data_IF_585915200513
#
_entry.id   IF_585915200513
#
_cell.length_a   1.000
_cell.length_b   1.000
_cell.length_c   1.000
_cell.angle_alpha   90.00
_cell.angle_beta   90.00
_cell.angle_gamma   90.00
#
_symmetry.space_group_name_H-M   'P 1'
#
loop_
_entity.id
_entity.type
_entity.pdbx_description
1 polymer ?
#
# COMPACT_ATOMS: atom_id res chain seq x y z
N UNK A 1 -2.27 -15.25 0.57
CA UNK A 1 -1.49 -14.34 0.15
C UNK A 1 -2.33 -13.74 -0.45
N UNK A 2 -1.76 -11.91 -0.26
CA UNK A 2 -2.45 -11.01 -0.48
C UNK A 2 -1.99 -10.46 -2.36
N UNK A 3 -0.79 -10.88 -2.38
CA UNK A 3 -0.34 -10.40 -4.01
C UNK A 3 1.57 -10.91 -3.87
N UNK A 4 2.00 -11.10 -4.83
CA UNK A 4 3.68 -11.28 -5.31
C UNK A 4 3.88 -10.09 -5.76
N UNK A 5 5.62 -9.82 -5.98
CA UNK A 5 6.10 -8.77 -6.39
C UNK A 5 6.13 -9.12 -7.96
N UNK A 6 6.04 -8.40 -9.12
CA UNK A 6 6.21 -8.31 -10.27
C UNK A 6 7.34 -8.16 -10.84
N UNK A 7 8.04 -9.07 -11.68
CA UNK A 7 9.56 -9.68 -12.42
C UNK A 7 9.77 -8.29 -13.19
N UNK A 8 9.10 -7.81 -13.95
CA UNK A 8 8.58 -6.92 -15.00
C UNK A 8 8.75 -5.75 -14.34
N UNK A 9 8.41 -5.15 -13.02
CA UNK A 9 8.08 -3.72 -12.88
C UNK A 9 8.85 -3.54 -11.18
N UNK A 10 10.00 -3.17 -11.00
CA UNK A 10 10.23 -3.19 -9.92
C UNK A 10 9.65 -2.39 -8.89
N UNK A 11 9.48 -3.21 -7.59
CA UNK A 11 8.34 -2.73 -6.09
C UNK A 11 7.11 -2.28 -6.63
N UNK A 12 6.82 -3.23 -8.49
CA UNK A 12 4.87 -3.17 -7.99
C UNK A 12 4.71 -4.82 -7.72
N UNK A 13 3.48 -4.80 -6.68
CA UNK A 13 2.84 -6.04 -6.03
C UNK A 13 1.75 -5.60 -7.11
N UNK A 14 1.39 -7.21 -7.68
CA UNK A 14 0.48 -7.80 -8.09
C UNK A 14 -0.37 -8.90 -7.36
N UNK A 15 -1.93 -8.81 -7.15
CA UNK A 15 -2.45 -10.23 -7.08
C UNK A 15 -2.48 -11.41 -7.90
N UNK A 16 -2.83 -12.15 -7.22
CA UNK A 16 -2.37 -13.64 -7.80
C UNK A 16 -3.88 -13.80 -8.82
N UNK A 17 -3.66 -13.52 -10.27
CA UNK A 17 -5.18 -14.31 -11.00
C UNK A 17 -5.69 -15.55 -10.39
N UNK A 18 -6.73 -15.44 -10.91
CA UNK A 18 -7.34 -17.09 -10.87
C UNK A 18 -7.04 -17.80 -12.01
N UNK A 19 -6.41 -19.18 -12.15
CA UNK A 19 -6.56 -19.98 -12.91
C UNK A 19 -7.85 -20.02 -13.50
N UNK A 20 -8.40 -19.43 -14.97
CA UNK A 20 -9.58 -19.64 -15.55
C UNK A 20 -10.01 -20.99 -16.44
N UNK A 21 -8.58 -21.70 -16.57
CA UNK A 21 -8.77 -22.43 -17.63
C UNK A 21 -8.00 -24.15 -16.80
N UNK A 22 -7.99 -24.07 -15.54
CA UNK A 22 -8.47 -25.18 -15.05
C UNK A 22 -9.52 -26.40 -14.90
N UNK A 23 -8.87 -26.93 -15.96
CA UNK A 23 -10.02 -28.38 -16.49
C UNK A 23 -10.60 -29.46 -14.74
N UNK A 24 -10.00 -29.21 -13.96
CA UNK A 24 -10.66 -29.72 -12.74
C UNK A 24 -11.27 -29.04 -11.55
N UNK A 25 -11.19 -27.79 -11.87
CA UNK A 25 -11.79 -26.89 -11.10
C UNK A 25 -13.68 -27.09 -11.21
N UNK A 26 -14.46 -27.22 -10.52
CA UNK A 26 -16.08 -27.20 -11.02
C UNK A 26 -16.32 -25.09 -10.71
N UNK A 27 -17.77 -25.18 -11.38
CA UNK A 27 -18.27 -23.45 -11.04
C UNK A 27 -17.94 -22.83 -9.93
N UNK A 28 -18.26 -23.79 -9.20
CA UNK A 28 -18.30 -22.76 -8.03
C UNK A 28 -16.49 -22.60 -7.37
N UNK A 29 -15.56 -23.69 -7.29
CA UNK A 29 -14.44 -23.34 -7.44
C UNK A 29 -14.11 -21.63 -8.09
N UNK A 30 -14.04 -21.90 -9.53
CA UNK A 30 -13.87 -20.82 -9.77
C UNK A 30 -14.47 -19.88 -9.62
N UNK A 31 -15.95 -19.52 -9.16
CA UNK A 31 -16.83 -18.30 -8.42
C UNK A 31 -16.14 -17.96 -7.30
N UNK A 32 -15.28 -19.10 -6.75
CA UNK A 32 -14.62 -18.72 -5.37
C UNK A 32 -13.17 -17.84 -5.48
N UNK A 33 -12.65 -18.29 -6.17
CA UNK A 33 -11.05 -18.06 -6.90
C UNK A 33 -11.31 -16.47 -7.91
N UNK A 34 -12.30 -16.49 -8.43
CA UNK A 34 -12.31 -14.81 -8.66
C UNK A 34 -13.05 -13.48 -7.62
N UNK A 35 -13.63 -14.10 -6.63
CA UNK A 35 -13.94 -13.45 -5.74
C UNK A 35 -12.69 -13.30 -4.96
N UNK A 36 -12.16 -13.71 -4.42
CA UNK A 36 -10.97 -13.51 -3.56
C UNK A 36 -9.80 -13.14 -4.21
N UNK A 37 -9.49 -12.82 -5.72
CA UNK A 37 -9.14 -11.85 -6.81
C UNK A 37 -9.78 -10.50 -6.58
N UNK A 38 -10.43 -10.48 -6.70
CA UNK A 38 -11.06 -9.44 -6.59
C UNK A 38 -10.85 -8.33 -4.56
N UNK A 39 -11.14 -9.41 -3.89
CA UNK A 39 -11.16 -8.73 -2.66
C UNK A 39 -9.54 -8.76 -2.54
N UNK A 40 -8.51 -9.46 -2.43
CA UNK A 40 -7.42 -9.17 -2.21
C UNK A 40 -6.58 -7.74 -4.05
N UNK A 41 -7.29 -7.53 -4.64
CA UNK A 41 -6.80 -6.55 -5.70
C UNK A 41 -7.36 -5.24 -4.61
N UNK A 42 -8.40 -4.95 -4.08
CA UNK A 42 -8.50 -3.91 -3.51
C UNK A 42 -7.80 -3.61 -2.16
N UNK A 43 -7.07 -5.14 -1.68
CA UNK A 43 -6.64 -5.02 -0.13
C UNK A 43 -4.61 -4.14 -0.89
N UNK A 44 -4.49 -4.98 -2.01
CA UNK A 44 -2.99 -4.91 -2.67
C UNK A 44 -2.89 -2.92 -3.26
N UNK A 45 -4.12 -2.45 -3.52
CA UNK A 45 -3.94 -0.65 -3.87
C UNK A 45 -3.91 -0.12 -2.66
N UNK A 46 -4.62 -0.52 -1.44
CA UNK A 46 -4.21 -0.15 -0.20
C UNK A 46 -3.02 -0.07 0.63
N UNK A 47 -1.62 -1.41 0.11
CA UNK A 47 -0.41 -1.88 0.79
C UNK A 47 0.41 -1.09 -0.34
N UNK A 48 -0.50 -0.80 -1.67
CA UNK A 48 0.83 -0.36 -2.60
C UNK A 48 0.65 1.59 -1.89
N UNK A 49 -0.10 2.36 -2.04
CA UNK A 49 -0.27 3.47 -1.43
C UNK A 49 0.30 3.59 0.02
N UNK A 50 0.48 2.27 0.85
CA UNK A 50 1.20 2.50 2.01
C UNK A 50 2.44 2.12 1.79
N UNK A 51 2.81 1.33 1.23
CA UNK A 51 4.35 1.13 1.22
C UNK A 51 5.00 2.67 0.23
N UNK A 52 4.65 2.89 -0.53
CA UNK A 52 4.29 4.75 -0.98
C UNK A 52 5.03 5.58 -0.13
N UNK A 53 4.16 5.24 1.16
CA UNK A 53 4.07 6.18 2.23
C UNK A 53 5.16 5.91 3.20
N UNK A 54 5.53 4.84 3.55
CA UNK A 54 6.83 4.53 3.81
C UNK A 54 8.29 4.55 2.88
N UNK A 55 7.72 4.85 1.94
CA UNK A 55 9.38 5.02 1.20
C UNK A 55 9.66 6.29 1.05
N UNK A 56 8.36 7.03 0.80
CA UNK A 56 8.70 8.61 0.93
C UNK A 56 9.22 8.58 2.14
N UNK A 57 9.09 8.20 3.03
CA UNK A 57 9.04 8.90 4.66
C UNK A 57 11.06 8.34 4.96
N UNK A 58 10.81 7.37 4.08
CA UNK A 58 12.58 6.84 4.31
C UNK A 58 13.26 7.67 3.24
N UNK A 59 12.92 8.30 2.42
CA UNK A 59 13.23 8.86 1.34
C UNK A 59 13.81 10.47 2.30
N UNK A 60 13.02 11.11 3.23
CA UNK A 60 12.92 11.95 3.42
C UNK A 60 13.57 11.82 4.94
N UNK A 61 14.10 10.87 5.32
CA UNK A 61 15.18 10.90 6.83
C UNK A 61 16.15 10.86 5.70
N UNK A 62 16.36 10.52 4.89
CA UNK A 62 17.80 10.65 3.92
C UNK A 62 17.98 12.12 3.74
N UNK A 63 16.85 12.77 3.37
CA UNK A 63 16.88 14.24 2.88
C UNK A 63 17.11 14.91 4.08
N UNK A 64 17.16 14.13 5.25
CA UNK A 64 17.11 15.26 6.59
C UNK A 64 15.95 16.10 7.10
N UNK A 65 14.79 15.69 6.01
CA UNK A 65 13.22 16.25 5.53
C UNK A 65 12.12 15.77 7.17
N UNK A 66 12.47 14.91 7.40
CA UNK A 66 11.49 13.43 8.21
C UNK A 66 10.57 14.37 9.24
N UNK A 67 9.59 14.22 9.37
CA UNK A 67 9.22 14.82 10.93
C UNK A 67 8.41 16.60 10.12
N UNK A 68 8.57 16.96 8.41
CA UNK A 68 8.28 17.87 8.36
C UNK A 68 7.33 18.27 7.58
N UNK A 69 5.79 18.61 8.43
CA UNK A 69 4.30 19.06 7.28
C UNK A 69 4.51 18.96 5.72
N UNK A 70 4.35 18.36 4.89
CA UNK A 70 4.60 18.72 3.27
C UNK A 70 4.04 20.04 3.01
N UNK A 71 2.75 20.50 4.04
CA UNK A 71 2.00 21.75 3.65
C UNK A 71 2.27 22.31 3.98
N UNK A 72 2.58 22.98 5.79
CA UNK A 72 2.85 24.29 5.82
C UNK A 72 4.29 24.29 6.21
N UNK A 73 5.18 22.95 6.33
CA UNK A 73 6.70 23.41 6.75
C UNK A 73 6.75 23.55 8.13
N UNK A 74 5.94 23.03 8.98
CA UNK A 74 6.10 23.19 10.70
C UNK A 74 6.09 21.60 10.77
N UNK A 75 7.05 21.07 11.73
CA UNK A 75 6.95 19.76 12.34
C UNK A 75 5.77 19.23 12.71
N UNK A 76 5.74 18.06 12.63
CA UNK A 76 4.48 16.88 12.49
C UNK A 76 4.86 16.70 14.28
N UNK A 77 3.99 16.53 14.95
CA UNK A 77 3.09 16.59 16.06
C UNK A 77 3.89 14.83 16.49
N UNK A 78 4.99 14.74 17.56
CA UNK A 78 5.70 13.51 18.04
C UNK A 78 4.38 12.19 18.22
N UNK A 79 3.52 12.38 19.17
CA UNK A 79 2.62 11.46 18.61
C UNK A 79 1.98 10.87 17.95
N UNK A 80 1.59 11.71 16.90
CA UNK A 80 1.04 11.24 15.52
C UNK A 80 2.35 10.61 14.65
N UNK A 81 3.54 11.28 14.61
CA UNK A 81 4.43 10.24 14.22
C UNK A 81 5.01 8.70 15.06
N UNK A 82 4.56 8.67 16.23
CA UNK A 82 4.40 7.92 17.06
C UNK A 82 3.57 6.79 16.27
N UNK A 83 2.48 7.46 16.43
CA UNK A 83 0.98 6.15 15.61
C UNK A 83 1.30 5.67 14.29
N UNK A 84 1.83 6.94 13.36
CA UNK A 84 2.06 6.66 12.13
C UNK A 84 3.44 7.52 11.46
N UNK A 85 4.42 6.63 12.12
CA UNK A 85 5.72 7.15 11.50
C UNK A 85 6.06 7.50 9.98
N UNK A 86 5.24 6.58 8.90
CA UNK A 86 4.75 7.15 7.74
C UNK A 86 4.52 8.69 7.21
N UNK A 87 3.16 8.95 7.77
CA UNK A 87 2.94 10.13 7.92
C UNK A 87 3.07 11.53 7.34
N UNK A 88 2.74 11.95 6.83
CA UNK A 88 3.22 12.98 5.44
C UNK A 88 3.12 14.95 5.99
N UNK A 89 1.80 15.03 7.04
CA UNK A 89 1.29 16.15 7.26
C UNK A 89 1.25 16.29 8.87
N UNK A 90 1.43 17.61 9.45
CA UNK A 90 0.66 17.79 10.77
C UNK A 90 -0.89 17.62 11.07
N UNK A 91 -1.29 17.33 11.96
CA UNK A 91 -2.93 16.99 12.34
C UNK A 91 -3.88 17.89 11.83
N UNK A 92 -3.07 19.24 11.89
CA UNK A 92 -4.20 20.50 11.18
C UNK A 92 -4.36 19.52 9.50
N UNK A 93 -3.12 19.39 8.74
CA UNK A 93 -3.60 18.60 7.47
C UNK A 93 -3.87 17.70 7.29
N UNK A 94 -4.16 16.62 8.17
CA UNK A 94 -4.45 15.56 8.25
C UNK A 94 -5.13 14.90 6.90
N UNK A 95 -6.35 16.05 6.57
CA UNK A 95 -7.53 15.10 5.53
C UNK A 95 -7.31 15.54 4.44
N UNK A 96 -5.87 16.51 3.88
CA UNK A 96 -5.40 17.35 2.31
C UNK A 96 -4.39 16.74 2.11
#
# INVERSE_FOLDING_TARGET
MVGHKNPEIEGDWEPSAPDLNNPTADVNDVADSIEAFEGNSAIEVELEARLLEVDTALARIEAGTYGICRICGAKIEDARLHANPAAPTCIAHREG
#
